data_IF_634104647093
#
_entry.id   IF_634104647093
#
_cell.length_a   1.000
_cell.length_b   1.000
_cell.length_c   1.000
_cell.angle_alpha   90.00
_cell.angle_beta   90.00
_cell.angle_gamma   90.00
#
_symmetry.space_group_name_H-M   'P 1'
#
loop_
_entity.id
_entity.type
_entity.pdbx_description
1 polymer ?
#
# COMPACT_ATOMS: atom_id res chain seq x y z
N UNK A 1 13.05 70.21 60.60
CA UNK A 1 13.67 69.67 59.35
C UNK A 1 13.05 69.01 58.32
N UNK A 2 13.17 69.12 57.22
CA UNK A 2 12.71 68.25 56.47
C UNK A 2 13.37 66.97 56.19
N UNK A 3 12.98 66.04 55.76
CA UNK A 3 13.54 64.89 55.53
C UNK A 3 14.06 65.34 54.48
N UNK A 4 16.08 64.48 54.23
CA UNK A 4 16.98 64.99 53.31
C UNK A 4 17.08 65.87 53.13
N UNK A 5 17.29 67.34 54.12
CA UNK A 5 17.93 68.19 54.13
C UNK A 5 19.47 68.29 54.44
N UNK A 6 20.52 68.76 54.04
CA UNK A 6 21.40 68.39 54.66
C UNK A 6 22.42 69.69 55.51
N UNK A 7 22.88 69.59 56.63
CA UNK A 7 23.39 70.33 57.29
C UNK A 7 24.72 70.04 57.47
N UNK A 8 25.42 71.36 57.71
CA UNK A 8 26.61 71.15 58.78
C UNK A 8 27.14 71.34 59.92
N UNK A 9 27.78 70.28 60.54
CA UNK A 9 28.22 70.69 62.34
C UNK A 9 28.74 71.55 62.92
N UNK A 10 28.96 72.31 63.37
CA UNK A 10 29.46 73.32 63.58
C UNK A 10 30.21 73.35 65.44
N UNK A 11 29.10 72.68 66.27
CA UNK A 11 29.69 72.14 67.36
C UNK A 11 28.85 71.09 67.94
N UNK A 12 29.54 70.32 68.77
CA UNK A 12 28.48 68.68 69.13
C UNK A 12 28.98 69.51 70.94
N UNK A 13 27.61 69.86 71.69
CA UNK A 13 27.88 69.63 72.82
C UNK A 13 27.89 68.38 74.34
N UNK A 14 28.14 68.78 75.14
CA UNK A 14 28.50 67.80 76.28
C UNK A 14 27.29 66.90 76.18
N UNK A 15 26.07 67.21 76.19
CA UNK A 15 24.73 66.35 76.12
C UNK A 15 24.77 65.52 75.06
N UNK A 16 25.23 66.07 74.07
CA UNK A 16 25.29 64.87 72.59
C UNK A 16 24.26 65.53 71.66
N UNK A 17 23.98 66.73 72.19
CA UNK A 17 23.39 67.75 71.06
C UNK A 17 24.02 68.12 69.98
N UNK A 18 23.78 68.38 68.69
CA UNK A 18 24.12 68.81 67.89
C UNK A 18 24.17 70.43 67.41
N UNK A 19 24.76 70.99 67.43
CA UNK A 19 24.85 72.39 66.60
C UNK A 19 24.94 72.49 64.98
N UNK A 20 24.19 73.07 64.39
CA UNK A 20 23.93 72.79 62.67
C UNK A 20 23.41 74.51 62.29
N UNK A 21 23.96 74.42 61.02
CA UNK A 21 23.77 74.93 60.13
C UNK A 21 23.90 74.86 58.59
N UNK A 22 22.91 75.43 58.41
CA UNK A 22 22.43 74.70 56.52
C UNK A 22 23.71 74.65 55.97
N UNK A 23 23.73 73.24 55.06
CA UNK A 23 24.56 73.02 54.25
C UNK A 23 24.52 73.99 52.97
N UNK A 24 25.45 74.98 52.57
CA UNK A 24 25.19 75.62 50.97
C UNK A 24 24.99 74.53 49.71
N UNK A 25 24.05 74.17 49.70
CA UNK A 25 23.59 73.65 48.48
C UNK A 25 23.84 74.96 47.37
N UNK A 26 24.56 74.77 46.32
CA UNK A 26 24.13 75.27 45.27
C UNK A 26 23.90 74.89 43.88
N UNK A 27 22.54 75.39 43.39
CA UNK A 27 22.39 76.44 43.52
C UNK A 27 21.28 76.73 44.38
N UNK A 28 21.15 78.08 44.97
CA UNK A 28 20.57 79.01 45.94
C UNK A 28 19.19 79.10 45.83
N UNK A 29 18.64 78.91 44.96
CA UNK A 29 16.91 78.80 44.36
C UNK A 29 16.61 77.66 43.99
N UNK A 30 15.97 76.84 44.70
CA UNK A 30 14.53 76.01 44.73
C UNK A 30 14.18 75.69 46.29
N UNK A 31 14.26 76.71 47.16
CA UNK A 31 13.44 76.28 48.31
C UNK A 31 11.77 76.35 47.88
N UNK A 32 10.95 75.79 48.56
CA UNK A 32 9.42 75.01 48.34
C UNK A 32 9.03 76.66 48.99
N UNK A 33 8.60 77.60 49.08
CA UNK A 33 8.12 78.91 49.85
C UNK A 33 7.70 78.11 51.06
N UNK A 34 8.03 78.27 52.05
CA UNK A 34 7.63 77.85 53.57
C UNK A 34 8.90 77.44 54.05
N UNK A 35 10.01 77.40 53.95
CA UNK A 35 11.19 77.22 55.48
C UNK A 35 11.78 79.17 55.48
N UNK A 36 11.83 78.83 56.27
CA UNK A 36 12.09 80.52 57.48
C UNK A 36 13.77 80.28 57.24
N UNK A 37 14.64 81.56 57.04
CA UNK A 37 15.56 81.65 56.65
C UNK A 37 16.64 81.86 57.78
N UNK A 38 17.91 81.22 57.35
CA UNK A 38 19.40 81.08 58.19
C UNK A 38 19.13 81.11 59.74
N UNK A 39 19.97 80.41 60.38
CA UNK A 39 20.37 79.87 61.52
C UNK A 39 20.26 79.12 62.44
N UNK A 40 22.00 78.87 63.23
CA UNK A 40 22.09 77.80 64.39
C UNK A 40 20.88 76.99 64.80
N UNK A 41 21.00 75.93 64.45
CA UNK A 41 19.81 75.08 65.23
C UNK A 41 20.79 73.83 66.00
N UNK A 42 19.98 73.91 67.17
CA UNK A 42 20.18 72.46 68.16
C UNK A 42 19.70 71.82 68.06
N UNK A 43 19.94 70.54 68.08
CA UNK A 43 19.48 69.14 67.48
C UNK A 43 19.30 68.09 68.89
N UNK A 44 18.21 67.82 69.42
CA UNK A 44 18.49 67.54 70.86
C UNK A 44 19.16 65.75 70.72
N UNK A 45 19.55 65.49 71.75
CA UNK A 45 20.23 64.29 70.82
C UNK A 45 18.94 63.03 71.40
N UNK A 46 18.03 62.70 71.41
CA UNK A 46 16.75 61.50 70.98
C UNK A 46 16.58 62.17 69.31
N UNK A 47 17.02 62.75 68.59
CA UNK A 47 16.26 63.57 67.57
C UNK A 47 17.82 62.77 66.70
N UNK A 48 19.17 62.91 66.96
CA UNK A 48 19.94 62.76 66.53
C UNK A 48 20.38 61.27 66.52
N UNK A 49 19.83 60.89 67.33
CA UNK A 49 20.12 59.29 67.44
C UNK A 49 19.05 58.52 66.42
N UNK A 50 17.90 59.08 66.52
CA UNK A 50 17.08 58.36 65.37
C UNK A 50 16.61 59.11 64.08
N UNK A 51 17.24 59.73 63.78
CA UNK A 51 16.73 60.98 62.50
C UNK A 51 17.92 61.36 61.77
N UNK A 52 19.15 61.40 62.26
CA UNK A 52 20.34 61.95 61.60
C UNK A 52 21.52 60.95 61.07
N UNK A 53 21.84 61.20 60.39
CA UNK A 53 23.00 60.12 59.45
C UNK A 53 24.07 61.06 58.63
N UNK A 54 25.42 60.47 59.13
CA UNK A 54 26.39 61.54 58.40
C UNK A 54 26.37 61.41 56.81
N UNK A 55 25.91 62.50 56.45
CA UNK A 55 25.84 62.68 54.38
C UNK A 55 26.90 62.65 53.58
N UNK A 56 28.34 62.18 54.23
CA UNK A 56 29.52 62.47 53.01
C UNK A 56 29.58 61.44 52.19
N UNK A 57 28.61 60.90 51.78
CA UNK A 57 28.32 59.89 51.14
C UNK A 57 26.51 59.28 50.94
N UNK A 58 26.12 59.47 49.70
CA UNK A 58 24.90 58.82 49.68
C UNK A 58 24.79 58.26 48.48
N UNK A 59 23.46 57.07 48.14
CA UNK A 59 23.44 56.05 47.07
C UNK A 59 22.86 57.22 45.88
N UNK A 60 23.17 56.61 44.40
CA UNK A 60 22.96 57.49 43.41
C UNK A 60 21.64 58.15 43.69
N UNK A 61 20.56 56.94 43.71
CA UNK A 61 19.10 57.21 44.01
C UNK A 61 18.76 58.22 44.78
N UNK A 62 19.30 58.40 45.94
CA UNK A 62 19.24 59.55 46.89
C UNK A 62 19.53 60.97 46.34
N UNK A 63 20.77 61.07 45.85
CA UNK A 63 20.90 62.01 45.14
C UNK A 63 20.36 62.50 43.65
N UNK A 64 19.25 61.76 43.52
CA UNK A 64 18.62 62.24 42.11
C UNK A 64 17.91 63.74 41.81
N UNK A 65 18.41 64.42 41.33
CA UNK A 65 17.34 65.75 41.13
C UNK A 65 18.79 66.94 41.60
N UNK A 66 19.83 66.46 42.64
CA UNK A 66 20.74 67.07 42.94
C UNK A 66 21.64 68.10 41.97
N UNK A 67 21.99 69.23 41.98
CA UNK A 67 23.52 69.72 41.49
C UNK A 67 24.57 70.07 42.60
N UNK A 68 25.66 69.66 42.11
CA UNK A 68 26.42 69.87 42.90
C UNK A 68 27.72 70.66 42.20
N UNK A 69 29.20 71.28 42.79
CA UNK A 69 30.13 71.80 42.54
C UNK A 69 30.86 70.65 41.66
N UNK A 70 31.38 69.48 42.02
CA UNK A 70 31.93 68.87 41.72
C UNK A 70 30.90 67.05 42.49
N UNK A 71 31.43 66.12 41.82
CA UNK A 71 30.68 64.81 41.55
C UNK A 71 31.55 63.89 41.64
N UNK A 72 31.47 62.92 42.75
CA UNK A 72 32.54 61.66 43.12
C UNK A 72 31.28 60.36 42.92
N UNK A 73 31.66 58.89 42.12
CA UNK A 73 31.22 58.43 42.07
C UNK A 73 31.68 57.09 42.24
N UNK A 74 31.62 56.37 43.25
CA UNK A 74 32.00 54.53 43.52
C UNK A 74 31.65 53.82 42.85
N UNK A 75 32.49 53.30 41.51
CA UNK A 75 31.87 51.87 41.07
C UNK A 75 32.07 50.86 41.49
N UNK A 76 31.15 49.90 42.02
CA UNK A 76 31.31 48.85 42.02
C UNK A 76 30.19 47.75 41.62
N UNK A 77 29.96 46.58 42.17
CA UNK A 77 29.71 45.23 41.61
C UNK A 77 27.79 45.40 41.34
N UNK A 78 27.15 46.74 41.63
CA UNK A 78 25.98 46.79 41.70
C UNK A 78 25.58 48.35 40.93
N UNK A 79 26.80 48.60 40.30
CA UNK A 79 27.03 49.81 40.18
C UNK A 79 26.25 49.54 38.37
N UNK A 80 24.68 49.76 37.71
CA UNK A 80 24.40 49.67 36.34
C UNK A 80 24.79 51.15 35.62
N UNK A 81 24.39 50.95 34.32
CA UNK A 81 24.08 52.14 33.70
C UNK A 81 23.48 53.51 33.92
N UNK A 82 22.48 53.08 34.92
CA UNK A 82 21.52 54.37 35.13
C UNK A 82 22.33 55.13 36.47
N UNK A 83 23.08 54.01 37.31
CA UNK A 83 23.52 54.90 38.21
C UNK A 83 24.84 55.34 38.18
N UNK A 84 25.79 54.57 37.33
CA UNK A 84 26.96 55.43 36.54
C UNK A 84 26.32 57.41 35.90
N UNK A 85 25.37 56.78 35.04
CA UNK A 85 24.50 57.93 34.70
C UNK A 85 24.38 59.13 35.62
N UNK A 86 23.95 58.67 37.01
CA UNK A 86 23.40 59.38 37.80
C UNK A 86 24.20 60.19 38.31
N UNK A 87 25.40 59.85 38.75
CA UNK A 87 26.71 59.49 39.52
C UNK A 87 27.29 61.18 38.33
N UNK A 88 27.36 60.49 36.98
CA UNK A 88 28.59 61.29 36.24
C UNK A 88 28.07 62.18 35.70
N UNK A 89 26.55 62.68 36.09
CA UNK A 89 25.93 63.94 35.78
C UNK A 89 25.48 65.37 36.97
N UNK A 90 25.88 64.73 38.05
CA UNK A 90 25.31 65.86 38.95
C UNK A 90 26.50 66.94 39.50
N UNK A 91 27.55 66.57 39.21
CA UNK A 91 28.83 67.50 39.01
C UNK A 91 28.67 69.01 37.74
N UNK A 92 28.40 69.97 38.52
CA UNK A 92 28.41 71.04 37.44
C UNK A 92 29.53 71.53 36.48
N UNK A 93 31.03 71.50 37.49
CA UNK A 93 32.49 71.16 37.14
C UNK A 93 32.86 70.32 36.55
N UNK A 94 32.90 68.75 37.64
CA UNK A 94 33.61 67.81 36.90
C UNK A 94 32.56 67.07 37.88
N UNK A 95 32.96 65.37 37.27
CA UNK A 95 32.46 64.68 37.32
C UNK A 95 33.19 62.99 37.50
N UNK A 96 33.73 62.50 38.80
CA UNK A 96 35.00 61.72 38.44
C UNK A 96 34.23 60.37 38.80
N UNK A 97 34.76 59.15 38.65
CA UNK A 97 34.43 57.86 38.86
C UNK A 97 35.59 56.99 39.52
N UNK A 98 35.33 56.75 40.53
CA UNK A 98 36.63 55.80 41.42
C UNK A 98 35.95 54.21 41.21
N UNK A 99 37.02 53.48 40.23
CA UNK A 99 37.12 52.07 40.02
C UNK A 99 38.62 51.48 41.32
N UNK A 100 37.68 50.34 40.84
CA UNK A 100 38.87 49.17 42.04
C UNK A 100 39.24 48.23 40.88
N UNK A 101 40.62 48.40 40.33
CA UNK A 101 40.90 47.56 39.57
C UNK A 101 42.56 47.22 39.29
N UNK A 102 42.89 46.22 39.05
CA UNK A 102 44.32 45.61 39.05
C UNK A 102 45.41 46.34 38.01
N UNK A 103 44.69 46.57 36.93
CA UNK A 103 45.69 47.44 35.71
C UNK A 103 44.27 48.08 35.26
N UNK A 104 44.82 48.95 34.11
CA UNK A 104 44.12 49.63 33.35
C UNK A 104 43.06 48.99 32.14
N UNK A 105 43.18 47.85 32.04
CA UNK A 105 42.66 47.41 30.89
C UNK A 105 41.36 46.43 31.28
N UNK A 106 41.86 45.99 33.06
CA UNK A 106 40.59 45.75 33.71
C UNK A 106 39.58 46.64 34.09
N UNK A 107 40.02 48.12 34.23
CA UNK A 107 39.54 49.06 34.72
C UNK A 107 38.17 49.66 33.82
N UNK A 108 39.03 49.43 32.20
CA UNK A 108 37.87 49.57 30.67
C UNK A 108 37.04 48.06 30.59
N UNK A 109 37.37 46.83 31.24
CA UNK A 109 36.25 45.92 30.80
C UNK A 109 35.36 46.11 32.39
N UNK A 110 35.91 46.81 33.65
CA UNK A 110 34.52 47.09 34.44
C UNK A 110 34.12 48.15 33.82
N UNK A 111 34.23 48.94 33.35
CA UNK A 111 33.90 50.51 32.41
C UNK A 111 32.28 49.51 31.72
N UNK A 112 33.11 49.16 30.95
CA UNK A 112 31.97 48.25 29.68
C UNK A 112 31.12 47.68 30.40
N UNK A 113 31.25 46.72 31.35
CA UNK A 113 30.33 45.86 32.05
C UNK A 113 29.20 46.64 32.81
N UNK A 114 29.91 48.07 33.28
CA UNK A 114 28.83 48.66 34.12
C UNK A 114 27.57 49.69 32.88
N UNK A 115 28.34 49.87 31.76
CA UNK A 115 27.13 50.23 30.90
C UNK A 115 26.73 48.98 29.94
N UNK A 116 27.51 47.66 30.46
CA UNK A 116 26.72 46.54 29.49
C UNK A 116 25.23 46.14 30.10
N UNK A 117 25.38 45.90 32.05
CA UNK A 117 24.35 46.00 32.66
C UNK A 117 22.80 46.29 32.47
N UNK A 118 21.77 45.21 32.47
CA UNK A 118 20.71 46.02 32.21
C UNK A 118 20.43 46.34 30.95
N UNK A 119 20.84 46.51 29.80
CA UNK A 119 20.64 46.61 28.84
C UNK A 119 19.11 46.73 28.07
N UNK A 120 18.38 47.62 27.92
CA UNK A 120 17.24 47.34 27.38
C UNK A 120 16.89 46.71 26.37
N UNK A 121 17.90 47.15 25.35
CA UNK A 121 18.50 46.28 23.90
C UNK A 121 19.48 45.36 24.16
N UNK A 122 19.20 44.22 23.77
CA UNK A 122 20.53 43.11 24.01
C UNK A 122 20.88 42.79 21.91
N UNK A 123 20.56 43.35 21.01
CA UNK A 123 20.93 44.05 19.99
C UNK A 123 20.71 42.76 19.10
N UNK A 124 21.26 42.48 17.83
CA UNK A 124 20.97 42.02 16.78
C UNK A 124 21.47 40.64 16.87
N UNK A 125 22.83 40.27 17.37
CA UNK A 125 23.56 39.08 17.86
C UNK A 125 22.85 38.24 18.63
N UNK A 126 21.93 38.77 19.95
CA UNK A 126 21.46 38.43 20.82
C UNK A 126 20.35 37.75 19.92
N UNK A 127 19.39 38.13 19.21
CA UNK A 127 18.07 37.78 18.74
C UNK A 127 18.43 36.64 17.50
N UNK A 128 20.20 36.95 16.77
CA UNK A 128 19.78 36.01 16.04
C UNK A 128 20.39 34.29 16.66
N UNK A 129 21.19 34.56 18.00
CA UNK A 129 21.18 33.06 18.99
C UNK A 129 20.23 32.77 19.28
N UNK A 130 18.92 33.48 19.46
CA UNK A 130 17.85 33.33 19.77
C UNK A 130 17.10 32.62 18.64
N UNK A 131 17.12 33.12 17.57
CA UNK A 131 16.07 32.58 16.48
C UNK A 131 16.87 31.04 16.11
N UNK A 132 17.95 31.10 16.41
CA UNK A 132 18.98 29.63 16.26
C UNK A 132 18.52 28.63 16.85
N UNK A 133 18.13 29.20 18.53
CA UNK A 133 18.28 27.83 19.47
C UNK A 133 16.65 27.82 19.19
N UNK A 134 15.85 28.51 19.16
CA UNK A 134 14.24 28.37 18.63
C UNK A 134 14.35 27.40 17.29
N UNK A 135 14.96 27.55 16.22
CA UNK A 135 14.85 26.80 15.26
C UNK A 135 15.05 25.70 15.29
N UNK A 136 16.16 25.42 16.28
CA UNK A 136 16.86 23.75 15.85
C UNK A 136 15.82 23.42 17.18
N UNK A 137 14.74 23.39 17.86
CA UNK A 137 14.00 22.80 18.84
C UNK A 137 12.75 21.97 17.94
N UNK A 138 12.80 22.90 16.85
CA UNK A 138 11.40 22.39 15.86
C UNK A 138 12.32 21.31 14.49
N UNK A 139 13.62 21.68 13.82
CA UNK A 139 14.00 21.12 13.25
C UNK A 139 14.63 19.49 13.84
N UNK A 140 13.93 18.84 12.97
CA UNK A 140 14.63 17.22 13.32
C UNK A 140 15.34 17.13 11.95
N UNK A 141 16.70 17.70 11.33
CA UNK A 141 17.24 17.52 10.57
C UNK A 141 17.45 15.78 10.08
N UNK A 142 15.99 15.61 9.01
CA UNK A 142 16.88 14.57 8.32
C UNK A 142 18.08 14.76 7.59
N UNK A 143 19.12 13.86 8.27
CA UNK A 143 19.89 13.37 7.59
C UNK A 143 20.28 13.74 6.10
N UNK A 144 20.90 14.04 5.10
CA UNK A 144 21.41 14.36 3.92
C UNK A 144 20.79 13.37 3.29
N UNK A 145 22.03 12.62 3.94
CA UNK A 145 22.25 11.13 3.34
C UNK A 145 20.73 10.02 3.21
N UNK A 146 19.80 10.38 4.57
CA UNK A 146 18.68 9.96 4.65
C UNK A 146 17.65 10.05 3.52
N UNK A 147 17.56 11.95 3.26
CA UNK A 147 16.92 12.23 2.39
C UNK A 147 17.02 11.22 1.06
N UNK A 148 18.38 11.87 0.57
CA UNK A 148 18.83 11.09 -0.54
C UNK A 148 18.33 9.80 -0.54
N UNK A 149 18.40 8.70 0.22
CA UNK A 149 18.06 7.10 0.07
C UNK A 149 16.58 7.12 -0.09
N UNK A 150 15.74 8.18 0.88
CA UNK A 150 14.16 8.46 0.35
C UNK A 150 13.79 8.64 -1.07
N UNK A 151 14.62 9.73 -1.22
CA UNK A 151 14.56 10.09 -2.72
C UNK A 151 15.30 9.05 -3.98
N UNK A 152 15.94 8.03 -3.47
CA UNK A 152 16.15 7.22 -4.58
C UNK A 152 14.97 6.07 -4.57
N UNK A 153 14.23 5.55 -3.16
CA UNK A 153 13.41 4.72 -3.15
C UNK A 153 11.85 5.45 -3.80
N UNK A 154 11.67 6.19 -3.65
CA UNK A 154 10.80 7.16 -4.67
C UNK A 154 11.04 7.38 -5.96
N UNK A 155 11.83 7.77 -6.63
CA UNK A 155 12.77 7.64 -7.54
C UNK A 155 12.13 6.00 -8.28
N UNK A 156 12.49 4.86 -7.45
CA UNK A 156 12.67 3.29 -7.94
C UNK A 156 11.31 2.83 -8.19
N UNK A 157 10.41 3.71 -7.49
CA UNK A 157 9.07 3.38 -7.41
C UNK A 157 8.29 4.57 -8.70
N UNK A 158 8.58 5.05 -8.64
CA UNK A 158 7.91 6.55 -9.85
C UNK A 158 8.78 5.22 -11.87
N UNK A 159 9.88 5.04 -11.40
CA UNK A 159 10.09 4.45 -12.38
C UNK A 159 9.54 3.11 -12.84
N UNK A 160 9.78 1.99 -12.03
CA UNK A 160 8.40 0.68 -11.73
C UNK A 160 7.10 0.98 -12.65
N UNK A 161 6.51 1.99 -12.40
CA UNK A 161 5.24 2.45 -11.97
C UNK A 161 5.29 3.21 -13.21
N UNK A 162 6.29 3.61 -14.21
CA UNK A 162 6.01 4.28 -15.81
C UNK A 162 6.32 3.02 -16.47
N UNK A 163 7.82 1.85 -15.89
CA UNK A 163 7.63 0.46 -17.00
C UNK A 163 6.40 -0.17 -17.18
N UNK A 164 6.03 -0.49 -15.69
CA UNK A 164 4.44 -1.14 -15.86
C UNK A 164 3.33 -0.36 -16.32
N UNK A 165 3.13 0.67 -16.88
CA UNK A 165 2.62 1.28 -17.71
C UNK A 165 2.78 1.51 -19.27
N UNK A 166 4.03 1.24 -19.53
CA UNK A 166 4.23 1.30 -20.88
C UNK A 166 3.91 -0.13 -21.26
N UNK A 167 4.17 -1.18 -20.25
CA UNK A 167 3.84 -2.41 -20.71
C UNK A 167 1.93 -2.64 -20.87
N UNK A 168 1.34 -2.30 -19.63
CA UNK A 168 -0.19 -2.78 -19.41
C UNK A 168 -0.64 -1.90 -20.18
N UNK A 169 -0.55 -0.54 -20.80
CA UNK A 169 -1.17 0.14 -21.73
C UNK A 169 -1.57 -0.37 -23.16
N UNK A 170 -0.59 -0.69 -23.87
CA UNK A 170 -0.63 -1.26 -25.18
C UNK A 170 -1.59 -2.77 -24.85
N UNK A 171 -1.50 -3.12 -23.98
CA UNK A 171 -2.13 -4.19 -24.05
C UNK A 171 -3.61 -4.33 -23.09
N UNK A 172 -4.08 -2.97 -22.73
CA UNK A 172 -5.45 -2.59 -22.74
C UNK A 172 -6.02 -2.42 -23.84
N UNK A 173 -4.95 -1.66 -24.90
CA UNK A 173 -5.49 -1.11 -26.22
C UNK A 173 -5.88 -1.73 -26.80
N UNK A 174 -5.27 -2.84 -26.85
CA UNK A 174 -4.84 -3.94 -27.66
C UNK A 174 -6.54 -4.94 -26.97
N UNK A 175 -6.80 -4.61 -26.25
CA UNK A 175 -8.19 -5.73 -25.22
C UNK A 175 -9.24 -4.64 -26.11
N UNK A 176 -9.31 -3.64 -25.49
CA UNK A 176 -10.38 -2.52 -26.27
C UNK A 176 -10.84 -3.01 -27.63
N UNK A 177 -10.09 -3.33 -27.98
CA UNK A 177 -10.35 -3.20 -29.31
C UNK A 177 -10.47 -4.99 -29.73
N UNK A 178 -10.08 -5.86 -29.35
CA UNK A 178 -10.67 -7.11 -29.22
C UNK A 178 -12.02 -7.37 -28.33
N UNK A 179 -12.49 -6.64 -27.76
CA UNK A 179 -14.22 -6.15 -27.48
C UNK A 179 -14.93 -5.48 -28.13
N UNK A 180 -14.62 -4.36 -28.80
CA UNK A 180 -15.16 -3.70 -29.95
C UNK A 180 -15.51 -4.74 -31.14
N UNK A 181 -14.59 -5.38 -31.50
CA UNK A 181 -14.54 -6.33 -32.92
C UNK A 181 -15.95 -7.29 -32.34
N UNK A 182 -15.93 -8.12 -30.95
CA UNK A 182 -16.67 -8.57 -30.54
C UNK A 182 -17.93 -8.72 -30.76
N UNK A 183 -18.15 -7.14 -30.23
CA UNK A 183 -19.31 -6.26 -30.01
C UNK A 183 -20.13 -6.67 -31.38
N UNK A 184 -19.33 -5.89 -32.45
CA UNK A 184 -19.77 -5.54 -34.26
C UNK A 184 -19.88 -6.57 -34.61
N UNK A 185 -19.24 -7.67 -34.31
CA UNK A 185 -19.97 -9.62 -34.86
C UNK A 185 -21.20 -9.86 -34.00
N UNK A 186 -21.70 -9.25 -32.91
CA UNK A 186 -23.01 -9.28 -31.92
C UNK A 186 -22.71 -11.02 -31.86
N UNK A 187 -21.25 -11.25 -30.59
CA UNK A 187 -20.92 -12.11 -30.22
C UNK A 187 -20.82 -13.46 -31.06
N UNK A 188 -20.19 -13.66 -32.20
CA UNK A 188 -20.24 -14.56 -33.25
C UNK A 188 -19.00 -15.24 -32.57
N UNK A 189 -17.95 -14.61 -31.98
CA UNK A 189 -16.67 -15.33 -31.30
C UNK A 189 -16.98 -16.04 -30.41
N UNK A 190 -17.83 -15.72 -29.35
CA UNK A 190 -18.48 -16.33 -28.10
C UNK A 190 -19.54 -17.80 -28.86
N UNK A 191 -20.07 -17.33 -29.52
CA UNK A 191 -20.86 -18.32 -30.32
C UNK A 191 -20.16 -19.42 -31.11
N UNK A 192 -18.54 -19.17 -31.90
CA UNK A 192 -18.02 -19.96 -32.13
C UNK A 192 -17.05 -20.89 -31.14
N UNK A 193 -16.81 -20.00 -29.97
CA UNK A 193 -15.88 -20.87 -28.64
C UNK A 193 -16.70 -21.67 -28.00
N UNK A 194 -18.36 -21.15 -28.01
CA UNK A 194 -19.75 -22.09 -27.41
C UNK A 194 -19.27 -23.03 -28.27
N UNK A 195 -19.45 -23.19 -30.03
CA UNK A 195 -19.61 -24.18 -30.53
C UNK A 195 -18.45 -25.11 -30.76
N UNK A 196 -16.71 -24.68 -30.28
CA UNK A 196 -15.42 -25.28 -30.16
C UNK A 196 -15.68 -26.21 -29.14
N UNK A 197 -16.39 -25.69 -27.72
CA UNK A 197 -16.71 -26.20 -26.61
C UNK A 197 -17.46 -27.57 -26.48
N UNK A 198 -18.19 -27.31 -27.31
CA UNK A 198 -19.58 -27.89 -27.70
C UNK A 198 -18.77 -29.77 -28.37
N UNK A 199 -18.15 -29.14 -29.55
CA UNK A 199 -17.24 -29.91 -30.46
C UNK A 199 -16.43 -30.78 -29.69
N UNK A 200 -15.72 -29.87 -28.63
CA UNK A 200 -14.46 -31.04 -27.83
C UNK A 200 -15.20 -31.51 -26.91
N UNK A 201 -15.92 -31.51 -26.12
CA UNK A 201 -16.63 -31.88 -25.54
C UNK A 201 -17.64 -33.51 -25.96
N UNK A 202 -17.93 -33.29 -27.11
CA UNK A 202 -19.21 -34.18 -28.24
C UNK A 202 -17.80 -35.09 -28.43
N UNK A 203 -16.24 -34.42 -28.94
CA UNK A 203 -15.49 -35.60 -29.32
C UNK A 203 -14.67 -35.83 -28.41
N UNK A 204 -14.36 -35.68 -26.65
CA UNK A 204 -14.25 -36.30 -25.86
C UNK A 204 -15.21 -37.19 -25.35
N UNK A 205 -16.62 -37.08 -25.85
CA UNK A 205 -17.79 -38.35 -25.13
C UNK A 205 -17.52 -39.39 -26.45
N UNK A 206 -17.08 -39.07 -27.63
CA UNK A 206 -17.20 -39.81 -28.67
C UNK A 206 -16.18 -41.11 -28.42
N UNK A 207 -14.50 -40.09 -28.15
CA UNK A 207 -13.80 -41.32 -27.55
C UNK A 207 -13.87 -41.71 -25.90
N UNK A 208 -14.55 -41.00 -25.59
CA UNK A 208 -14.69 -41.90 -23.75
C UNK A 208 -15.21 -43.31 -23.73
N UNK A 209 -16.29 -43.49 -25.75
CA UNK A 209 -17.18 -44.35 -26.00
C UNK A 209 -16.55 -44.55 -26.97
N UNK A 210 -15.66 -44.65 -27.91
CA UNK A 210 -14.78 -45.39 -28.48
C UNK A 210 -13.77 -46.01 -27.33
N UNK A 211 -13.44 -45.06 -25.95
CA UNK A 211 -12.12 -45.84 -25.15
C UNK A 211 -12.63 -47.06 -24.11
N UNK A 212 -13.95 -46.21 -23.70
CA UNK A 212 -14.85 -47.62 -23.30
C UNK A 212 -15.44 -48.78 -23.55
N UNK A 213 -15.26 -48.71 -25.48
CA UNK A 213 -15.18 -49.63 -26.38
C UNK A 213 -14.06 -50.07 -26.65
N UNK A 214 -13.09 -49.52 -26.74
CA UNK A 214 -11.32 -49.52 -26.95
C UNK A 214 -10.32 -50.53 -25.79
N UNK A 215 -10.93 -50.35 -24.51
CA UNK A 215 -10.76 -51.36 -23.43
C UNK A 215 -11.44 -52.54 -23.83
N UNK A 216 -12.13 -52.89 -24.84
CA UNK A 216 -12.74 -53.77 -25.90
C UNK A 216 -12.51 -53.58 -27.46
N UNK A 217 -11.41 -53.19 -27.87
CA UNK A 217 -11.75 -53.54 -29.62
C UNK A 217 -10.65 -54.19 -30.72
N UNK A 218 -9.02 -53.88 -30.34
CA UNK A 218 -9.03 -54.33 -31.32
C UNK A 218 -8.63 -56.23 -31.47
N UNK A 219 -8.79 -56.30 -30.42
CA UNK A 219 -8.75 -58.26 -30.63
C UNK A 219 -10.39 -58.52 -30.07
N UNK A 220 -11.39 -57.40 -29.35
CA UNK A 220 -12.35 -57.32 -29.08
C UNK A 220 -13.72 -57.35 -29.76
N UNK A 221 -13.47 -56.35 -30.69
CA UNK A 221 -14.68 -56.35 -32.29
C UNK A 221 -14.93 -57.56 -32.40
N UNK A 222 -14.15 -58.85 -32.39
CA UNK A 222 -14.50 -60.42 -32.65
C UNK A 222 -14.79 -60.82 -31.15
N UNK A 223 -14.56 -60.69 -29.80
CA UNK A 223 -15.22 -61.11 -28.86
C UNK A 223 -16.06 -60.27 -28.13
N UNK A 224 -16.44 -59.47 -28.76
CA UNK A 224 -18.00 -58.70 -28.70
C UNK A 224 -18.99 -59.56 -30.02
N UNK A 225 -18.60 -59.97 -30.31
CA UNK A 225 -18.84 -60.47 -31.40
C UNK A 225 -19.54 -62.07 -31.33
N UNK A 226 -17.99 -62.45 -30.93
CA UNK A 226 -18.72 -63.98 -30.03
C UNK A 226 -19.26 -64.15 -28.75
N UNK A 227 -19.06 -62.84 -27.92
CA UNK A 227 -19.44 -63.05 -27.42
C UNK A 227 -21.02 -62.29 -26.76
N UNK A 228 -21.56 -61.51 -28.14
CA UNK A 228 -23.54 -61.48 -28.67
C UNK A 228 -23.69 -62.32 -28.66
N UNK A 229 -23.01 -63.64 -29.79
CA UNK A 229 -23.34 -64.68 -30.05
C UNK A 229 -23.82 -65.61 -29.20
N UNK A 230 -22.55 -65.38 -27.92
CA UNK A 230 -22.53 -66.65 -27.12
C UNK A 230 -23.97 -66.19 -25.65
N UNK A 231 -24.66 -64.72 -25.62
CA UNK A 231 -25.14 -64.43 -24.94
C UNK A 231 -26.24 -64.02 -25.27
N UNK A 232 -26.70 -64.19 -26.60
CA UNK A 232 -27.39 -64.75 -27.22
C UNK A 232 -27.86 -66.10 -27.35
N UNK A 233 -26.84 -66.80 -27.55
CA UNK A 233 -27.10 -68.05 -27.54
C UNK A 233 -27.61 -68.29 -26.11
N UNK A 234 -27.29 -67.89 -25.08
CA UNK A 234 -27.91 -68.51 -23.96
C UNK A 234 -29.14 -67.74 -23.45
N UNK A 235 -29.56 -66.45 -24.01
CA UNK A 235 -30.77 -66.22 -23.49
C UNK A 235 -31.53 -66.98 -24.28
N UNK A 236 -31.46 -67.40 -25.51
CA UNK A 236 -31.84 -68.42 -26.48
C UNK A 236 -32.58 -69.06 -26.37
N UNK A 237 -32.07 -70.52 -25.33
CA UNK A 237 -32.71 -71.16 -24.66
C UNK A 237 -33.70 -71.19 -23.77
N UNK A 238 -34.03 -70.20 -23.16
CA UNK A 238 -35.27 -69.39 -22.32
C UNK A 238 -36.25 -68.93 -22.96
N UNK A 239 -35.80 -68.26 -24.06
CA UNK A 239 -36.47 -67.54 -24.96
C UNK A 239 -37.36 -68.35 -25.57
N UNK A 240 -37.09 -69.57 -26.38
CA UNK A 240 -37.42 -71.04 -26.98
C UNK A 240 -38.43 -71.39 -25.77
N UNK A 241 -37.95 -71.88 -24.91
CA UNK A 241 -38.60 -72.57 -23.83
C UNK A 241 -39.89 -71.98 -23.62
N UNK A 242 -39.92 -70.34 -23.33
CA UNK A 242 -41.39 -69.75 -23.39
C UNK A 242 -41.80 -69.38 -25.11
N UNK A 243 -41.43 -69.20 -25.70
CA UNK A 243 -41.86 -69.13 -27.21
C UNK A 243 -42.97 -70.35 -27.46
N UNK A 244 -42.15 -71.85 -27.13
CA UNK A 244 -43.20 -73.08 -27.25
C UNK A 244 -44.36 -72.97 -26.00
N UNK A 245 -44.01 -72.69 -24.73
CA UNK A 245 -45.64 -72.18 -23.74
C UNK A 245 -46.70 -71.15 -24.69
N UNK A 246 -46.18 -70.54 -25.10
CA UNK A 246 -47.01 -69.29 -26.14
C UNK A 246 -47.40 -69.82 -26.95
N UNK A 247 -46.87 -70.54 -28.15
CA UNK A 247 -46.88 -71.65 -29.54
C UNK A 247 -48.47 -72.69 -29.20
N UNK A 248 -47.86 -73.47 -27.88
CA UNK A 248 -49.24 -74.45 -27.56
C UNK A 248 -50.07 -74.11 -26.79
N UNK A 249 -50.19 -72.61 -26.31
CA UNK A 249 -51.52 -71.91 -25.38
C UNK A 249 -51.96 -72.31 -24.35
N UNK A 250 -52.94 -71.88 -24.24
CA UNK A 250 -53.79 -72.41 -22.46
C UNK A 250 -54.15 -73.42 -22.74
N UNK A 251 -54.27 -74.52 -23.33
CA UNK A 251 -54.96 -75.97 -23.91
C UNK A 251 -55.99 -75.62 -23.52
N UNK A 252 -57.31 -76.83 -24.04
CA UNK A 252 -58.94 -76.77 -24.23
C UNK A 252 -59.28 -76.14 -22.98
N UNK A 253 -59.05 -76.59 -21.64
CA UNK A 253 -59.22 -76.41 -20.42
C UNK A 253 -58.86 -75.03 -19.70
N UNK A 254 -57.83 -74.01 -20.09
CA UNK A 254 -57.69 -73.13 -19.97
C UNK A 254 -56.77 -73.18 -18.51
N UNK A 255 -56.16 -74.24 -18.44
CA UNK A 255 -55.45 -74.00 -17.32
C UNK A 255 -54.13 -74.03 -17.12
N UNK A 256 -53.77 -73.49 -18.21
CA UNK A 256 -52.29 -73.04 -18.65
C UNK A 256 -52.14 -71.21 -18.94
N UNK A 257 -53.35 -70.81 -18.39
CA UNK A 257 -53.43 -69.03 -19.07
C UNK A 257 -52.37 -68.58 -17.98
N UNK A 258 -51.74 -68.76 -17.07
CA UNK A 258 -50.70 -67.89 -16.04
C UNK A 258 -49.49 -68.31 -16.49
N UNK A 259 -49.16 -69.83 -16.84
CA UNK A 259 -47.78 -69.91 -17.13
C UNK A 259 -47.58 -69.50 -19.03
N UNK A 260 -48.81 -69.12 -20.13
CA UNK A 260 -48.87 -68.68 -21.04
C UNK A 260 -48.50 -67.29 -20.73
N UNK A 261 -48.91 -66.64 -19.98
CA UNK A 261 -48.96 -64.98 -19.75
C UNK A 261 -47.68 -64.91 -19.20
N UNK A 262 -47.02 -65.34 -18.57
CA UNK A 262 -45.46 -65.48 -17.87
C UNK A 262 -44.36 -65.38 -18.81
N UNK A 263 -44.56 -66.05 -19.76
CA UNK A 263 -44.14 -66.77 -21.29
C UNK A 263 -44.30 -65.79 -21.91
N UNK A 264 -45.33 -65.23 -22.25
CA UNK A 264 -45.66 -63.67 -23.26
C UNK A 264 -44.35 -62.43 -22.33
N UNK A 265 -44.38 -61.91 -21.13
CA UNK A 265 -43.70 -60.89 -20.05
C UNK A 265 -41.90 -61.92 -20.83
N UNK A 266 -41.38 -62.55 -20.42
CA UNK A 266 -40.27 -63.23 -20.80
C UNK A 266 -39.30 -62.87 -22.50
N UNK A 267 -40.98 -63.27 -23.31
CA UNK A 267 -40.94 -63.03 -24.30
C UNK A 267 -40.57 -61.15 -24.87
N UNK A 268 -41.29 -60.83 -23.97
CA UNK A 268 -41.05 -59.12 -24.01
C UNK A 268 -39.97 -58.46 -23.41
N UNK A 269 -39.59 -58.94 -22.21
CA UNK A 269 -38.23 -58.55 -21.99
C UNK A 269 -36.78 -59.32 -22.49
N UNK A 270 -37.07 -60.13 -23.23
CA UNK A 270 -36.01 -61.09 -24.30
C UNK A 270 -36.22 -59.82 -25.43
N UNK A 271 -37.17 -59.48 -26.09
CA UNK A 271 -37.35 -58.59 -27.52
C UNK A 271 -36.61 -57.11 -26.85
N UNK A 272 -36.95 -56.41 -26.19
CA UNK A 272 -36.76 -55.42 -25.51
C UNK A 272 -35.40 -55.08 -25.42
N UNK A 273 -34.68 -56.70 -24.42
CA UNK A 273 -32.90 -56.46 -24.71
C UNK A 273 -31.81 -56.51 -26.03
N UNK A 274 -33.19 -56.94 -26.93
CA UNK A 274 -31.95 -57.33 -28.01
C UNK A 274 -32.53 -56.44 -29.32
N UNK A 275 -33.43 -55.47 -28.67
CA UNK A 275 -33.89 -54.83 -30.07
C UNK A 275 -32.70 -53.39 -30.38
N UNK A 276 -32.18 -53.35 -29.44
CA UNK A 276 -31.13 -51.90 -29.94
C UNK A 276 -30.04 -52.52 -30.94
N UNK A 277 -30.07 -54.33 -30.78
CA UNK A 277 -29.16 -54.55 -31.52
C UNK A 277 -29.54 -55.25 -33.01
N UNK A 278 -30.82 -55.55 -32.59
CA UNK A 278 -31.79 -56.52 -34.08
C UNK A 278 -33.20 -55.42 -33.63
N UNK A 279 -33.12 -54.45 -34.67
CA UNK A 279 -33.96 -53.62 -34.69
C UNK A 279 -35.42 -54.06 -35.26
N UNK A 280 -35.24 -55.06 -36.33
CA UNK A 280 -36.15 -55.75 -37.14
C UNK A 280 -37.08 -56.61 -36.30
N UNK A 281 -36.60 -56.86 -34.98
CA UNK A 281 -37.60 -58.12 -34.16
C UNK A 281 -39.44 -57.60 -33.84
N UNK A 282 -39.99 -58.62 -33.92
CA UNK A 282 -41.43 -58.57 -34.46
C UNK A 282 -41.69 -57.84 -32.76
N UNK A 283 -42.51 -57.02 -33.06
CA UNK A 283 -43.56 -56.31 -32.02
C UNK A 283 -45.05 -57.37 -31.40
N UNK A 284 -45.23 -58.33 -32.17
CA UNK A 284 -46.39 -59.04 -32.00
C UNK A 284 -45.84 -59.86 -31.53
N UNK A 285 -46.26 -61.32 -30.39
CA UNK A 285 -46.69 -62.07 -29.87
C UNK A 285 -46.43 -63.29 -30.23
N UNK A 286 -47.16 -63.55 -31.16
CA UNK A 286 -47.21 -64.73 -31.95
C UNK A 286 -46.61 -64.86 -33.32
N UNK A 287 -45.61 -63.69 -33.82
CA UNK A 287 -44.60 -63.61 -34.41
C UNK A 287 -43.02 -63.68 -33.43
N UNK A 288 -43.05 -62.92 -32.66
CA UNK A 288 -41.96 -63.02 -31.79
C UNK A 288 -41.95 -64.26 -31.30
N UNK A 289 -42.65 -65.38 -30.63
CA UNK A 289 -42.29 -66.76 -30.49
C UNK A 289 -42.03 -67.52 -31.36
N UNK A 290 -42.79 -67.17 -32.71
CA UNK A 290 -42.33 -68.04 -34.16
C UNK A 290 -40.56 -67.71 -34.42
N UNK A 291 -40.28 -66.34 -34.16
CA UNK A 291 -39.18 -65.71 -34.18
C UNK A 291 -37.92 -66.40 -33.22
N UNK A 292 -38.61 -66.56 -31.87
CA UNK A 292 -38.05 -67.27 -30.53
C UNK A 292 -37.40 -68.91 -30.89
N UNK A 293 -38.78 -69.47 -31.64
CA UNK A 293 -38.56 -70.99 -31.69
C UNK A 293 -37.96 -71.09 -33.08
N UNK A 294 -37.81 -70.21 -34.14
CA UNK A 294 -36.61 -71.02 -35.19
C UNK A 294 -35.45 -71.07 -35.12
N UNK A 295 -34.77 -71.62 -35.57
CA UNK A 295 -33.37 -71.82 -36.32
C UNK A 295 -32.63 -70.27 -36.58
N UNK A 296 -31.45 -69.73 -35.82
CA UNK A 296 -31.15 -68.76 -36.50
C UNK A 296 -30.30 -68.38 -37.44
N UNK A 297 -30.55 -67.29 -37.97
CA UNK A 297 -29.65 -67.09 -39.58
C UNK A 297 -28.71 -66.62 -38.73
N UNK A 298 -27.46 -67.16 -38.47
CA UNK A 298 -26.35 -66.63 -37.83
C UNK A 298 -25.36 -65.50 -38.97
N UNK A 299 -25.79 -65.74 -40.42
CA UNK A 299 -25.11 -64.37 -41.56
C UNK A 299 -25.59 -63.28 -41.37
N UNK A 300 -27.03 -63.23 -40.80
CA UNK A 300 -27.93 -62.02 -40.59
C UNK A 300 -27.68 -61.33 -39.16
N UNK A 301 -27.37 -62.53 -38.06
CA UNK A 301 -27.17 -61.33 -36.93
C UNK A 301 -25.32 -60.77 -36.94
N UNK A 302 -24.34 -61.94 -37.71
CA UNK A 302 -23.20 -61.68 -37.76
C UNK A 302 -23.33 -60.23 -38.95
N UNK A 303 -24.03 -59.48 -39.56
CA UNK A 303 -24.49 -58.29 -40.41
C UNK A 303 -24.73 -57.29 -39.70
N UNK A 304 -25.77 -57.55 -38.79
CA UNK A 304 -26.55 -56.49 -37.88
C UNK A 304 -25.68 -55.97 -36.91
N UNK A 305 -25.03 -57.01 -35.92
CA UNK A 305 -23.86 -56.74 -34.76
C UNK A 305 -22.80 -55.83 -35.78
N UNK A 306 -22.03 -56.27 -36.53
CA UNK A 306 -20.90 -55.77 -37.76
C UNK A 306 -21.36 -54.37 -38.11
N UNK A 307 -22.41 -54.37 -38.03
CA UNK A 307 -22.59 -52.96 -38.98
C UNK A 307 -23.00 -51.74 -37.73
N UNK A 308 -23.70 -52.36 -36.49
CA UNK A 308 -23.64 -51.00 -35.58
C UNK A 308 -22.18 -51.10 -35.06
N UNK A 309 -21.03 -52.15 -35.08
CA UNK A 309 -19.65 -51.09 -34.87
C UNK A 309 -19.46 -50.51 -35.47
N UNK A 310 -19.36 -50.79 -36.61
CA UNK A 310 -18.92 -49.59 -37.87
C UNK A 310 -19.56 -48.16 -38.05
N UNK A 311 -20.93 -48.12 -37.29
CA UNK A 311 -21.64 -46.83 -37.29
C UNK A 311 -21.12 -46.05 -35.94
N UNK A 312 -20.53 -46.52 -34.79
CA UNK A 312 -20.33 -45.92 -33.67
C UNK A 312 -18.70 -45.85 -34.16
N UNK A 313 -17.92 -46.50 -34.94
CA UNK A 313 -16.42 -45.49 -35.30
C UNK A 313 -16.94 -44.43 -36.40
N UNK A 314 -17.54 -44.59 -37.41
CA UNK A 314 -17.43 -43.79 -38.38
C UNK A 314 -18.47 -42.04 -37.41
N UNK A 315 -19.35 -42.30 -36.65
CA UNK A 315 -19.41 -41.53 -35.62
C UNK A 315 -18.44 -40.65 -34.92
N UNK A 316 -17.56 -41.01 -34.25
CA UNK A 316 -16.03 -40.79 -33.51
C UNK A 316 -15.47 -40.11 -34.23
N UNK A 317 -15.31 -40.53 -35.60
CA UNK A 317 -14.56 -39.78 -37.25
C UNK A 317 -15.19 -38.56 -37.02
N UNK A 318 -16.26 -38.32 -37.41
CA UNK A 318 -17.40 -37.50 -37.51
C UNK A 318 -17.17 -36.10 -36.50
N UNK A 319 -17.48 -36.59 -35.50
CA UNK A 319 -16.94 -35.37 -34.42
C UNK A 319 -15.79 -35.07 -34.10
N UNK A 320 -14.17 -35.80 -34.44
CA UNK A 320 -12.96 -35.49 -34.37
C UNK A 320 -12.99 -34.28 -35.69
N UNK A 321 -13.37 -34.78 -36.94
CA UNK A 321 -13.61 -34.11 -38.01
C UNK A 321 -14.02 -32.73 -37.78
N UNK A 322 -16.09 -33.00 -37.30
CA UNK A 322 -16.47 -31.44 -36.17
C UNK A 322 -15.50 -30.41 -35.26
N UNK A 323 -14.26 -31.22 -34.83
CA UNK A 323 -13.77 -30.63 -33.65
C UNK A 323 -12.31 -29.68 -34.50
N UNK A 324 -11.88 -30.52 -35.81
CA UNK A 324 -10.89 -29.83 -36.34
C UNK A 324 -11.13 -28.69 -37.30
N UNK A 325 -12.55 -28.63 -37.76
CA UNK A 325 -12.82 -27.74 -38.53
C UNK A 325 -13.41 -26.11 -37.88
N UNK A 326 -14.26 -26.77 -36.40
CA UNK A 326 -14.62 -25.60 -35.44
C UNK A 326 -12.97 -25.21 -34.89
N UNK A 327 -12.16 -25.84 -34.46
CA UNK A 327 -11.03 -24.91 -33.67
C UNK A 327 -10.42 -23.96 -35.23
N UNK A 328 -10.36 -24.64 -36.68
CA UNK A 328 -9.46 -24.13 -37.78
C UNK A 328 -10.57 -22.54 -38.12
N UNK A 329 -12.06 -22.74 -38.36
CA UNK A 329 -12.94 -21.45 -37.94
C UNK A 329 -12.21 -20.40 -37.29
N UNK A 330 -12.52 -21.38 -36.02
CA UNK A 330 -11.57 -19.87 -34.96
C UNK A 330 -10.87 -19.38 -34.69
N UNK A 331 -9.73 -20.20 -35.80
CA UNK A 331 -8.15 -19.91 -35.94
C UNK A 331 -8.38 -18.49 -36.69
N UNK A 332 -8.97 -18.89 -37.98
CA UNK A 332 -9.59 -17.93 -39.12
C UNK A 332 -9.60 -16.91 -38.62
N UNK A 333 -10.76 -16.93 -37.84
CA UNK A 333 -11.51 -15.72 -37.42
C UNK A 333 -10.87 -14.45 -36.16
N UNK A 334 -9.94 -15.42 -35.40
CA UNK A 334 -9.00 -14.47 -34.63
C UNK A 334 -7.24 -14.15 -35.28
N UNK A 335 -7.27 -14.80 -36.22
CA UNK A 335 -5.40 -14.26 -37.32
C UNK A 335 -5.84 -13.07 -36.89
N UNK A 336 -6.32 -11.91 -37.78
CA UNK A 336 -6.08 -11.21 -37.89
C UNK A 336 -5.92 -10.04 -36.47
N UNK A 337 -6.83 -10.38 -35.32
CA UNK A 337 -6.42 -10.17 -34.33
C UNK A 337 -5.05 -10.32 -33.08
N UNK A 338 -4.22 -10.69 -33.76
CA UNK A 338 -2.70 -11.48 -32.94
C UNK A 338 -3.05 -12.19 -32.19
N UNK A 339 -2.48 -11.96 -30.75
CA UNK A 339 -2.26 -12.86 -29.68
C UNK A 339 -3.23 -12.53 -28.82
N UNK A 340 -3.96 -11.27 -28.87
CA UNK A 340 -4.17 -10.60 -27.52
C UNK A 340 -6.11 -11.72 -27.58
N UNK A 341 -6.11 -11.86 -28.58
CA UNK A 341 -7.89 -12.23 -29.14
C UNK A 341 -7.62 -13.99 -29.19
N UNK A 342 -6.94 -15.22 -28.67
CA UNK A 342 -6.70 -16.01 -28.06
C UNK A 342 -6.87 -15.75 -26.49
N UNK A 343 -7.57 -14.61 -25.52
CA UNK A 343 -8.24 -14.96 -24.34
C UNK A 343 -9.23 -14.60 -24.24
N UNK A 344 -9.50 -15.88 -23.04
CA UNK A 344 -11.22 -16.88 -23.51
C UNK A 344 -11.94 -15.70 -22.82
N UNK A 345 -11.65 -14.85 -22.55
CA UNK A 345 -12.49 -13.52 -22.10
C UNK A 345 -12.08 -12.84 -21.94
N UNK A 346 -11.73 -12.06 -23.18
CA UNK A 346 -11.49 -10.53 -23.52
C UNK A 346 -11.59 -9.49 -22.66
N UNK A 347 -13.15 -9.11 -22.10
CA UNK A 347 -14.11 -8.10 -21.21
C UNK A 347 -13.47 -8.12 -20.24
N UNK A 348 -13.16 -9.40 -19.47
CA UNK A 348 -12.73 -9.76 -17.82
C UNK A 348 -11.47 -9.71 -18.06
N UNK A 349 -10.69 -9.46 -18.84
CA UNK A 349 -9.06 -9.43 -18.57
C UNK A 349 -8.86 -8.26 -18.82
N UNK A 350 -9.63 -7.57 -19.62
CA UNK A 350 -9.49 -5.99 -19.69
C UNK A 350 -9.85 -5.16 -18.60
N UNK A 351 -11.38 -5.85 -17.63
CA UNK A 351 -11.64 -5.02 -16.24
C UNK A 351 -10.00 -5.19 -15.37
N UNK A 352 -9.41 -6.63 -15.52
CA UNK A 352 -8.50 -6.73 -14.87
C UNK A 352 -7.02 -5.99 -15.23
N UNK A 353 -6.70 -5.67 -16.42
CA UNK A 353 -5.41 -4.78 -16.68
C UNK A 353 -5.41 -3.54 -16.48
N UNK A 354 -7.25 -3.02 -16.41
CA UNK A 354 -7.78 -1.50 -16.04
C UNK A 354 -7.04 -1.15 -14.94
N UNK A 355 -8.09 -1.90 -13.96
CA UNK A 355 -7.09 -2.09 -12.43
C UNK A 355 -5.84 -2.17 -11.91
N UNK A 356 -4.87 -3.34 -12.63
CA UNK A 356 -3.79 -2.94 -12.46
C UNK A 356 -3.08 -1.35 -13.34
N UNK A 357 -3.65 -1.20 -14.22
CA UNK A 357 -3.37 0.40 -14.53
C UNK A 357 -3.44 1.52 -13.87
N UNK A 358 -4.95 1.37 -13.34
CA UNK A 358 -5.71 2.29 -12.17
C UNK A 358 -4.33 2.22 -11.25
N UNK A 359 -3.65 1.03 -10.52
CA UNK A 359 -3.18 0.66 -9.38
C UNK A 359 -1.54 1.34 -9.74
N UNK A 360 -0.75 1.29 -11.19
CA UNK A 360 0.04 1.85 -11.35
C UNK A 360 0.11 3.73 -11.61
N UNK A 361 -0.94 4.07 -11.71
CA UNK A 361 -0.86 5.50 -11.92
C UNK A 361 -1.26 6.18 -10.61
N UNK A 362 -1.49 5.40 -9.39
CA UNK A 362 -2.14 5.87 -8.09
C UNK A 362 -0.66 5.95 -7.90
N UNK A 363 0.29 4.64 -7.70
CA UNK A 363 1.39 4.76 -7.22
C UNK A 363 2.49 5.70 -7.98
N UNK A 364 2.62 5.68 -9.11
CA UNK A 364 3.37 6.82 -10.27
C UNK A 364 2.68 8.62 -8.91
N UNK A 365 1.58 8.81 -9.15
CA UNK A 365 0.98 9.73 -8.36
C UNK A 365 1.38 9.91 -6.97
N UNK A 366 1.73 9.14 -6.35
CA UNK A 366 1.94 9.05 -4.46
C UNK A 366 3.27 9.37 -4.68
N UNK A 367 4.30 8.54 -5.73
CA UNK A 367 6.20 8.33 -5.77
C UNK A 367 6.50 9.92 -6.25
N UNK A 368 5.82 10.69 -7.27
CA UNK A 368 5.78 12.32 -7.27
C UNK A 368 5.63 12.96 -6.28
N UNK A 369 4.35 13.00 -5.47
CA UNK A 369 3.96 13.61 -4.46
C UNK A 369 5.10 13.48 -3.23
N UNK A 370 5.72 12.17 -3.33
CA UNK A 370 6.93 12.14 -2.37
C UNK A 370 7.97 13.08 -2.55
N UNK A 371 8.23 12.90 -3.81
CA UNK A 371 9.59 13.13 -4.39
C UNK A 371 9.60 14.72 -4.13
N UNK A 372 8.50 15.44 -5.07
CA UNK A 372 8.06 16.84 -4.64
C UNK A 372 8.23 17.15 -2.93
N UNK A 373 7.59 16.56 -1.53
CA UNK A 373 8.28 16.46 -0.70
C UNK A 373 9.57 16.79 -0.23
N UNK A 374 9.84 15.58 -0.57
CA UNK A 374 11.47 15.31 -0.16
C UNK A 374 12.32 16.54 -1.33
N UNK A 375 12.35 17.43 -2.31
CA UNK A 375 12.19 17.98 -2.79
C UNK A 375 12.46 19.66 -1.88
N UNK A 376 11.52 19.93 -0.87
CA UNK A 376 11.30 20.65 0.00
C UNK A 376 11.99 20.80 1.29
N UNK A 377 13.11 19.78 1.21
CA UNK A 377 13.90 19.50 2.90
C UNK A 377 14.37 20.17 2.40
N UNK A 378 14.62 20.88 3.96
CA UNK A 378 15.85 22.20 4.49
C UNK A 378 17.63 21.43 4.11
N UNK A 379 17.34 20.17 4.19
CA UNK A 379 18.82 19.25 3.94
C UNK A 379 19.25 19.15 2.51
N UNK A 380 17.98 18.95 1.36
CA UNK A 380 18.38 19.37 0.09
C UNK A 380 18.65 20.74 -0.09
N UNK A 381 17.82 21.98 0.51
CA UNK A 381 17.82 23.12 -0.04
C UNK A 381 19.22 23.85 0.28
N UNK A 382 20.19 23.48 1.02
CA UNK A 382 21.04 23.86 1.72
C UNK A 382 22.47 23.14 0.25
N UNK A 383 21.50 22.19 -0.46
CA UNK A 383 23.00 21.68 -1.30
C UNK A 383 23.28 22.70 -2.83
N UNK A 384 24.06 22.46 -3.38
CA UNK A 384 24.41 22.56 -4.75
C UNK A 384 23.19 21.84 -5.72
N UNK A 385 22.67 22.39 -6.41
CA UNK A 385 21.54 22.30 -7.53
C UNK A 385 22.24 21.00 -8.36
N UNK A 386 23.50 20.68 -8.93
CA UNK A 386 24.00 19.55 -9.20
C UNK A 386 24.13 18.43 -8.76
N UNK A 387 24.32 18.71 -7.30
CA UNK A 387 24.35 17.35 -6.63
C UNK A 387 23.59 16.29 -6.50
N UNK A 388 22.08 16.93 -6.59
CA UNK A 388 20.75 16.07 -7.12
C UNK A 388 20.70 15.69 -8.37
N UNK A 389 21.22 16.24 -9.35
CA UNK A 389 21.47 15.55 -10.94
C UNK A 389 22.32 14.89 -10.69
N UNK A 390 23.72 15.00 -10.46
CA UNK A 390 24.54 13.35 -10.36
C UNK A 390 23.89 12.49 -9.52
N UNK A 391 23.40 12.68 -8.53
CA UNK A 391 22.47 11.17 -7.38
C UNK A 391 21.66 10.81 -8.49
N UNK A 392 21.00 11.31 -9.12
CA UNK A 392 19.93 11.01 -9.99
C UNK A 392 20.17 10.11 -11.47
N UNK A 393 20.95 10.61 -11.65
CA UNK A 393 21.85 9.92 -12.68
C UNK A 393 22.89 8.95 -12.60
N UNK A 394 23.58 8.47 -11.25
CA UNK A 394 24.24 7.70 -10.71
C UNK A 394 22.83 6.66 -10.87
N UNK A 395 21.64 7.12 -9.83
CA UNK A 395 20.61 6.19 -9.84
C UNK A 395 20.16 5.75 -11.02
N UNK A 396 19.81 6.08 -11.78
CA UNK A 396 19.18 5.99 -13.05
C UNK A 396 20.62 4.89 -13.97
N UNK A 397 21.57 4.98 -13.93
CA UNK A 397 22.51 4.01 -14.40
C UNK A 397 22.64 2.59 -13.54
N UNK A 398 22.38 2.55 -12.41
CA UNK A 398 22.11 1.56 -11.51
C UNK A 398 20.89 0.75 -11.73
N UNK A 399 20.01 1.25 -11.61
CA UNK A 399 18.53 0.91 -12.19
C UNK A 399 18.67 0.39 -13.61
N UNK A 400 19.01 0.90 -14.48
CA UNK A 400 19.84 0.44 -15.82
C UNK A 400 20.07 -0.94 -16.06
N UNK A 401 21.30 -1.12 -14.88
CA UNK A 401 22.34 -2.18 -15.12
C UNK A 401 20.98 -3.29 -14.55
N UNK A 402 20.50 -3.24 -13.58
CA UNK A 402 19.87 -4.37 -12.58
C UNK A 402 18.41 -4.68 -13.54
N UNK A 403 17.67 -3.42 -14.55
CA UNK A 403 16.74 -3.99 -15.02
C UNK A 403 16.83 -5.11 -16.37
N UNK A 404 17.79 -5.10 -16.90
CA UNK A 404 18.89 -5.35 -18.09
C UNK A 404 19.23 -6.65 -17.88
N UNK A 405 19.66 -6.84 -16.14
CA UNK A 405 20.04 -8.42 -15.47
C UNK A 405 18.85 -8.94 -15.64
N UNK A 406 17.82 -8.59 -14.96
CA UNK A 406 16.37 -9.15 -15.02
C UNK A 406 15.75 -9.61 -15.94
N UNK A 407 15.72 -8.66 -17.32
CA UNK A 407 15.60 -8.77 -18.23
C UNK A 407 16.06 -10.23 -19.32
N UNK A 408 16.85 -10.16 -19.10
CA UNK A 408 17.81 -11.44 -19.43
C UNK A 408 17.55 -12.92 -19.12
N UNK A 409 16.90 -13.11 -17.91
CA UNK A 409 16.09 -14.02 -17.44
C UNK A 409 14.90 -14.51 -17.77
N UNK A 410 14.50 -15.46 -18.19
CA UNK A 410 13.62 -16.24 -19.40
C UNK A 410 12.66 -15.25 -19.61
N UNK A 411 12.10 -15.70 -20.91
CA UNK A 411 10.57 -15.29 -21.07
C UNK A 411 9.65 -16.07 -21.19
N UNK A 412 8.48 -15.69 -20.42
CA UNK A 412 7.17 -16.70 -19.65
C UNK A 412 6.90 -16.87 -21.50
N UNK A 413 7.13 -18.15 -21.12
CA UNK A 413 6.25 -19.23 -22.44
C UNK A 413 4.71 -18.77 -22.62
N UNK A 414 3.86 -18.00 -21.51
CA UNK A 414 2.60 -17.92 -22.34
C UNK A 414 2.25 -16.77 -22.79
N UNK A 415 3.40 -15.82 -23.10
CA UNK A 415 2.98 -14.58 -23.97
C UNK A 415 2.14 -13.77 -22.92
N UNK A 416 2.12 -14.26 -21.90
CA UNK A 416 1.43 -12.87 -20.73
C UNK A 416 2.60 -12.11 -20.29
N UNK A 417 2.52 -10.61 -20.05
CA UNK A 417 3.63 -9.83 -19.50
C UNK A 417 4.24 -10.92 -18.69
N UNK A 418 5.46 -11.13 -18.59
CA UNK A 418 6.27 -11.69 -17.47
C UNK A 418 7.10 -10.42 -16.61
N UNK A 419 6.19 -10.29 -15.11
CA UNK A 419 6.50 -9.26 -14.43
C UNK A 419 6.01 -8.29 -13.65
N UNK A 420 4.38 -8.59 -14.08
CA UNK A 420 4.00 -8.34 -12.79
C UNK A 420 3.97 -9.25 -11.33
N UNK A 421 4.93 -8.45 -11.07
CA UNK A 421 4.58 -9.48 -9.34
C UNK A 421 3.61 -9.24 -8.97
N UNK A 422 2.72 -10.36 -8.48
CA UNK A 422 1.49 -10.00 -7.77
C UNK A 422 2.40 -9.33 -6.32
N UNK A 423 0.91 -8.26 -5.63
CA UNK A 423 1.96 -7.83 -4.53
C UNK A 423 1.70 -9.31 -3.62
N UNK A 424 2.70 -9.08 -3.19
CA UNK A 424 2.82 -10.46 -1.56
C UNK A 424 2.25 -9.30 -0.15
N UNK A 425 1.08 -9.72 0.49
CA UNK A 425 0.99 -10.18 1.46
C UNK A 425 0.53 -11.73 1.24
N UNK A 426 0.46 -12.64 2.02
CA UNK A 426 0.41 -13.92 2.54
C UNK A 426 1.28 -14.85 2.11
N UNK A 427 2.62 -14.83 2.56
CA UNK A 427 3.28 -16.48 2.75
C UNK A 427 3.33 -16.76 4.02
N UNK A 428 2.87 -16.32 5.28
CA UNK A 428 2.57 -16.82 6.37
C UNK A 428 1.16 -17.09 7.07
N UNK A 429 -0.09 -18.15 6.29
CA UNK A 429 -0.49 -18.73 7.13
C UNK A 429 -0.58 -20.18 7.26
N UNK A 430 -1.04 -20.57 8.37
CA UNK A 430 -0.71 -22.19 8.51
C UNK A 430 -1.13 -23.52 7.29
N UNK A 431 0.41 -23.73 6.96
CA UNK A 431 0.22 -25.44 6.75
C UNK A 431 -1.10 -26.34 6.89
N UNK A 432 -2.10 -26.72 6.24
CA UNK A 432 -2.89 -27.90 6.63
C UNK A 432 -2.20 -28.97 6.52
N UNK A 433 -2.28 -29.96 7.92
CA UNK A 433 -1.54 -30.89 8.33
C UNK A 433 -1.56 -31.69 6.95
N UNK A 434 -0.93 -32.56 6.53
CA UNK A 434 -1.03 -34.39 5.76
C UNK A 434 -2.18 -35.03 6.70
N UNK A 435 -3.29 -35.03 6.10
CA UNK A 435 -4.36 -36.26 6.53
C UNK A 435 -3.51 -37.62 6.83
N UNK A 436 -3.11 -38.18 7.44
CA UNK A 436 -2.79 -39.94 7.58
C UNK A 436 -4.18 -40.77 7.51
N UNK A 437 -4.00 -41.42 6.38
CA UNK A 437 -5.13 -41.88 6.38
C UNK A 437 -5.26 -43.18 6.92
N UNK A 438 -6.17 -43.61 7.84
CA UNK A 438 -6.68 -44.70 8.79
C UNK A 438 -6.17 -45.98 7.76
N UNK A 439 -5.02 -46.69 8.57
CA UNK A 439 -5.26 -47.94 8.38
C UNK A 439 -6.85 -49.12 8.60
N UNK A 440 -7.43 -49.48 7.73
CA UNK A 440 -8.32 -50.51 8.36
C UNK A 440 -7.92 -51.99 7.64
N UNK A 441 -6.90 -52.64 8.39
CA UNK A 441 -6.35 -54.06 8.38
C UNK A 441 -7.68 -54.74 8.90
N UNK A 442 -8.57 -55.37 7.83
CA UNK A 442 -8.59 -57.44 8.20
C UNK A 442 -9.38 -57.39 6.93
#
# INVERSE_FOLDING_TARGET
>A
MANRDTWTVVAVGCDRDLAVVPAEVTPTNAAPAGVTPAGERVLPVGYVTSHVELAYASTAHGVQGDTVTAAHLVVGEHTGAAAAYVGMTRGRTANTAHLVATDLDQARDERIAVFGRDRADLGPGHAATQAAAQAARYAQPHLLEQVLAELQQAWTVEQRSLDRLAVLQPWCDDLRQAVALEAAHGGELVRLDAEYRRADLAAQQATRRAEAADATFTEEAGRIHEGLLAAWDDDRGAARAAAKVVLDGPGWWGLKRTPVARAKEQLAGWADRWRPHLPDLPIDFERLARVADRSDDRSALWRAFNATAKAAVRAGEQAQAALTDAHRRRRERLAPLGPAAWTPDPAGALAAFEGYVVTARQELADARARIARLATETALLGQPPDRLNVARDAWRARYAAEHRQSSAATPDPAGYPAGVSRPEPERHGPRPARDVTPSLGR
#
